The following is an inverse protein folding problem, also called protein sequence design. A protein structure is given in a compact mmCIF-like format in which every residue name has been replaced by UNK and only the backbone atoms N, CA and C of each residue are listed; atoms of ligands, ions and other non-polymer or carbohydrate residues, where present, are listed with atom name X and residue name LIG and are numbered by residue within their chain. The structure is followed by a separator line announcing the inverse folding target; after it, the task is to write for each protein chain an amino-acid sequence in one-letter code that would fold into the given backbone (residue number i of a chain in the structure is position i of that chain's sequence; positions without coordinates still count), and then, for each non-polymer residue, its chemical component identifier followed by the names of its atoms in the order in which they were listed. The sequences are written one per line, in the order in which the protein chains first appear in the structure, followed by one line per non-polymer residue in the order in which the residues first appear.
data_IF_291295287987
#
_entry.id   IF_291295287987
#
_cell.length_a   1.000
_cell.length_b   1.000
_cell.length_c   1.000
_cell.angle_alpha   90.00
_cell.angle_beta   90.00
_cell.angle_gamma   90.00
#
_symmetry.space_group_name_H-M   'P 1'
#
loop_
_entity.id
_entity.type
_entity.pdbx_description
1 polymer ?
#
# COMPACT_ATOMS: atom_id res chain seq x y z
N UNK A 1 -21.91 19.20 4.71
CA UNK A 1 -22.67 17.94 4.64
C UNK A 1 -21.77 16.86 5.36
N UNK A 2 -22.24 15.68 6.48
CA UNK A 2 -21.06 14.78 6.46
C UNK A 2 -21.15 13.89 5.43
N UNK A 3 -20.27 13.28 4.96
CA UNK A 3 -19.78 12.44 3.81
C UNK A 3 -21.08 11.01 4.58
N UNK A 4 -20.52 10.35 5.76
CA UNK A 4 -21.76 9.49 5.84
C UNK A 4 -23.48 9.85 5.25
N UNK A 5 -23.62 11.09 5.40
CA UNK A 5 -25.13 11.78 5.37
C UNK A 5 -25.39 11.10 3.43
N UNK A 6 -24.26 11.13 3.05
CA UNK A 6 -24.55 11.24 1.00
C UNK A 6 -24.51 9.45 1.16
N UNK A 7 -23.31 9.22 1.69
CA UNK A 7 -22.80 8.00 0.78
C UNK A 7 -23.57 6.83 2.58
N UNK A 8 -24.13 7.05 3.12
CA UNK A 8 -24.50 6.09 3.94
C UNK A 8 -23.97 5.35 4.64
N UNK A 9 -24.14 4.30 5.30
CA UNK A 9 -23.00 3.22 6.21
C UNK A 9 -21.69 3.35 5.24
N UNK A 10 -21.74 3.25 4.01
CA UNK A 10 -20.65 3.00 3.37
C UNK A 10 -19.57 3.85 3.29
N UNK A 11 -20.30 5.11 3.58
CA UNK A 11 -19.06 6.56 4.16
C UNK A 11 -18.45 6.20 5.28
N UNK A 12 -18.51 5.51 6.49
CA UNK A 12 -18.30 6.06 7.43
C UNK A 12 -17.20 5.70 7.51
N UNK A 13 -16.26 6.41 8.23
CA UNK A 13 -14.43 6.43 8.17
C UNK A 13 -13.62 6.68 6.90
N UNK A 14 -14.94 7.26 5.97
CA UNK A 14 -13.89 7.23 4.78
C UNK A 14 -13.13 8.96 4.76
N UNK A 15 -13.93 9.94 5.32
CA UNK A 15 -13.49 11.16 5.89
C UNK A 15 -12.48 11.02 7.29
N UNK A 16 -12.70 10.51 7.94
CA UNK A 16 -11.32 10.00 8.85
C UNK A 16 -10.18 9.06 8.35
N UNK A 17 -10.64 8.36 7.25
CA UNK A 17 -9.11 7.97 6.44
C UNK A 17 -8.59 8.39 5.58
N UNK A 18 -9.10 9.31 4.78
CA UNK A 18 -8.77 10.32 3.83
C UNK A 18 -7.98 11.45 4.78
N UNK A 19 -8.16 12.08 6.02
CA UNK A 19 -7.39 12.52 6.91
C UNK A 19 -6.40 12.55 7.45
N UNK A 20 -6.19 10.95 7.70
CA UNK A 20 -5.72 10.41 8.46
C UNK A 20 -4.19 10.19 7.33
N UNK A 21 -4.49 9.81 6.27
CA UNK A 21 -3.73 9.66 5.04
C UNK A 21 -2.80 10.92 4.83
N UNK A 22 -3.85 12.33 4.88
CA UNK A 22 -3.18 13.29 4.71
C UNK A 22 -2.02 13.71 5.78
N UNK A 23 -2.21 13.42 7.16
CA UNK A 23 -1.41 13.36 8.04
C UNK A 23 -0.61 12.80 8.06
N UNK A 24 -0.29 11.46 7.38
CA UNK A 24 0.89 10.59 7.44
C UNK A 24 1.80 11.03 6.50
N UNK A 25 1.19 11.46 5.32
CA UNK A 25 1.86 11.81 4.00
C UNK A 25 2.49 14.02 4.86
N UNK A 26 2.41 14.36 5.77
CA UNK A 26 2.77 15.23 6.27
C UNK A 26 3.73 14.46 7.62
N UNK A 27 4.53 13.50 7.90
CA UNK A 27 4.83 12.92 8.74
C UNK A 27 4.27 13.18 10.06
N UNK A 28 3.02 13.10 10.28
CA UNK A 28 2.41 13.28 11.68
C UNK A 28 2.02 11.73 11.79
N UNK A 29 2.50 11.26 13.23
CA UNK A 29 2.05 9.77 13.68
C UNK A 29 0.26 9.55 13.55
N UNK A 30 -0.24 9.09 12.95
CA UNK A 30 -1.59 8.57 13.16
C UNK A 30 -1.99 7.21 13.45
N UNK A 31 -1.29 6.08 14.28
CA UNK A 31 -1.41 5.12 15.09
C UNK A 31 -2.48 4.93 16.04
N UNK A 32 -2.37 6.02 16.94
CA UNK A 32 -3.22 5.83 17.70
C UNK A 32 -5.05 6.04 16.77
N UNK A 33 -4.88 7.67 15.88
CA UNK A 33 -6.47 7.07 15.09
C UNK A 33 -6.40 6.09 14.42
N UNK A 34 -6.17 5.53 13.71
CA UNK A 34 -6.08 4.07 13.20
C UNK A 34 -6.84 3.19 14.24
N UNK A 35 -6.13 3.07 15.63
CA UNK A 35 -6.83 2.31 16.24
C UNK A 35 -8.06 2.47 16.67
N UNK A 36 -8.49 3.67 16.94
CA UNK A 36 -9.87 4.59 17.20
C UNK A 36 -10.66 4.27 16.11
N UNK A 37 -10.35 4.18 14.83
CA UNK A 37 -11.55 4.11 13.34
C UNK A 37 -11.72 2.17 13.23
N UNK A 38 -10.43 1.33 13.62
CA UNK A 38 -10.96 0.22 12.72
C UNK A 38 -11.99 -0.54 13.34
N UNK A 39 -11.93 -0.37 15.07
CA UNK A 39 -13.27 -1.41 15.22
C UNK A 39 -14.93 -0.45 14.76
N UNK A 40 -14.93 0.94 14.89
CA UNK A 40 -16.35 1.45 13.56
C UNK A 40 -16.40 0.91 12.70
N UNK A 41 -15.21 0.90 12.03
CA UNK A 41 -15.35 0.36 10.65
C UNK A 41 -15.92 -1.04 10.56
N UNK A 42 -15.13 -2.08 11.59
CA UNK A 42 -15.18 -3.52 11.68
C UNK A 42 -17.35 -3.77 12.41
N UNK A 43 -17.72 -2.87 12.98
CA UNK A 43 -18.44 -2.73 13.62
C UNK A 43 -20.26 -2.37 12.77
N UNK A 44 -19.82 -2.01 11.89
CA UNK A 44 -20.62 -1.15 10.66
C UNK A 44 -20.01 -1.92 9.36
N UNK A 45 -19.41 -2.43 9.31
CA UNK A 45 -19.11 -3.17 7.80
C UNK A 45 -19.12 -4.59 8.23
N UNK A 46 -20.12 -5.29 9.41
CA UNK A 46 -20.04 -6.88 9.71
C UNK A 46 -20.15 -7.78 8.37
N UNK A 47 -20.87 -6.88 7.59
CA UNK A 47 -20.95 -7.04 5.64
C UNK A 47 -20.13 -6.64 4.94
N UNK A 48 -19.33 -5.74 5.40
CA UNK A 48 -18.89 -4.61 5.18
C UNK A 48 -18.48 -3.95 3.63
N UNK A 49 -17.80 -3.18 3.21
CA UNK A 49 -17.16 -2.39 2.74
C UNK A 49 -15.50 -3.12 2.83
N UNK A 50 -15.08 -3.93 1.95
CA UNK A 50 -13.05 -4.49 2.52
C UNK A 50 -12.67 -3.57 1.45
N UNK A 51 -13.18 -2.28 0.61
CA UNK A 51 -11.95 -1.06 0.29
C UNK A 51 -11.80 -0.57 1.31
N UNK A 52 -12.81 -0.38 2.11
CA UNK A 52 -12.72 0.19 3.58
C UNK A 52 -11.67 -0.26 3.95
N UNK A 53 -11.78 -1.65 4.76
CA UNK A 53 -10.79 -2.09 5.81
C UNK A 53 -9.67 -2.52 5.16
N UNK A 54 -9.62 -2.19 3.43
CA UNK A 54 -8.08 -2.62 3.18
C UNK A 54 -7.70 -1.73 3.43
N UNK A 55 -7.99 -0.11 2.88
CA UNK A 55 -7.54 1.24 2.95
C UNK A 55 -7.04 1.47 4.41
N UNK A 56 -7.75 1.38 5.46
CA UNK A 56 -7.57 1.74 7.18
C UNK A 56 -6.24 0.99 7.22
N UNK A 57 -6.22 -0.43 7.05
CA UNK A 57 -5.30 -1.26 7.77
C UNK A 57 -4.31 -1.00 6.93
N UNK A 58 -4.13 -0.94 6.12
CA UNK A 58 -2.71 -0.88 5.03
C UNK A 58 -2.17 0.90 5.31
N UNK A 59 -2.80 1.80 5.68
CA UNK A 59 -2.46 3.20 6.05
C UNK A 59 -1.83 2.57 8.22
N UNK A 60 -2.67 2.05 8.74
CA UNK A 60 -2.52 1.57 10.20
C UNK A 60 -0.77 0.94 9.61
N UNK A 61 -0.59 -0.02 8.83
CA UNK A 61 0.93 -0.98 8.43
C UNK A 61 1.63 0.25 8.17
N UNK A 62 1.37 1.22 7.52
CA UNK A 62 2.08 2.11 7.05
C UNK A 62 2.89 3.04 8.19
N UNK A 63 1.87 3.34 8.74
CA UNK A 63 1.93 4.11 10.35
C UNK A 63 3.01 3.32 11.19
N UNK A 64 2.68 1.91 11.92
CA UNK A 64 3.20 1.49 12.50
C UNK A 64 4.61 1.09 11.46
N UNK A 65 5.10 0.66 10.52
CA UNK A 65 6.47 0.93 10.02
C UNK A 65 7.17 1.78 10.22
N UNK A 66 6.46 3.04 9.61
CA UNK A 66 6.92 4.49 9.81
C UNK A 66 7.44 4.85 11.49
N UNK A 67 6.91 4.15 12.39
CA UNK A 67 6.95 4.12 13.83
C UNK A 67 8.04 3.61 14.19
N UNK A 68 8.58 2.57 13.52
CA UNK A 68 9.68 0.99 13.80
C UNK A 68 8.82 -0.09 14.34
N UNK A 69 7.86 0.05 14.26
CA UNK A 69 6.78 -1.55 15.32
C UNK A 69 6.57 -2.05 13.61
N UNK A 70 7.16 -2.60 13.01
CA UNK A 70 7.74 -3.40 12.23
C UNK A 70 6.92 -4.94 11.96
N UNK A 71 6.92 -5.63 13.22
CA UNK A 71 5.88 -6.85 13.77
C UNK A 71 5.03 -6.65 14.04
N UNK A 72 4.40 -5.74 14.51
CA UNK A 72 2.99 -4.75 14.26
C UNK A 72 2.37 -4.78 13.22
N UNK A 73 3.22 -4.25 12.04
CA UNK A 73 2.34 -3.92 10.68
C UNK A 73 2.82 -5.28 9.64
N UNK A 74 3.48 -6.09 10.22
CA UNK A 74 3.46 -7.26 9.90
C UNK A 74 2.66 -8.28 9.64
N UNK A 75 2.08 -8.09 11.17
CA UNK A 75 0.87 -8.39 11.68
C UNK A 75 -0.72 -7.92 10.89
N UNK A 76 -0.62 -6.86 11.21
CA UNK A 76 -2.03 -6.05 10.41
C UNK A 76 -1.96 -6.90 9.35
N UNK A 77 -1.19 -6.11 8.16
CA UNK A 77 -1.25 -6.79 6.95
C UNK A 77 -1.65 -8.09 6.97
N UNK A 78 -1.10 -9.29 7.33
CA UNK A 78 -1.11 -10.73 7.37
C UNK A 78 -2.64 -11.51 7.42
N UNK A 79 -2.87 -10.74 9.01
CA UNK A 79 -4.27 -11.01 9.35
C UNK A 79 -5.29 -10.44 8.84
N UNK A 80 -4.72 -9.50 7.83
CA UNK A 80 -6.05 -9.28 6.73
C UNK A 80 -6.20 -9.97 5.41
N UNK A 81 -5.25 -10.01 4.96
CA UNK A 81 -4.22 -10.98 3.43
C UNK A 81 -5.22 -12.49 4.10
N UNK A 82 -5.07 -13.03 5.44
CA UNK A 82 -5.66 -14.68 6.02
C UNK A 82 -7.03 -14.19 5.97
N UNK A 83 -7.70 -13.26 6.49
CA UNK A 83 -9.34 -12.77 6.19
C UNK A 83 -9.99 -12.73 5.09
N UNK A 84 -9.12 -11.74 4.23
CA UNK A 84 -9.74 -11.64 3.05
C UNK A 84 -9.53 -13.06 1.72
N UNK A 85 -8.81 -13.64 1.93
CA UNK A 85 -8.42 -14.97 1.03
C UNK A 85 -9.39 -16.27 1.35
N UNK A 86 -10.04 -15.50 2.85
CA UNK A 86 -11.45 -16.89 3.29
C UNK A 86 -11.97 -16.21 2.83
N UNK A 87 -12.64 -15.04 2.87
CA UNK A 87 -13.89 -14.43 2.24
C UNK A 87 -13.87 -14.38 0.78
N UNK A 88 -12.93 -14.38 0.22
CA UNK A 88 -12.79 -14.44 -1.50
C UNK A 88 -12.56 -13.42 -2.01
N UNK A 89 -11.91 -12.23 -1.12
CA UNK A 89 -11.83 -11.32 -1.40
C UNK A 89 -10.09 -11.09 -2.42
N UNK A 90 -9.94 -11.93 -3.48
CA UNK A 90 -8.66 -12.03 -4.31
C UNK A 90 -8.01 -10.54 -4.97
N UNK A 91 -8.97 -9.49 -5.33
CA UNK A 91 -8.36 -8.69 -5.81
C UNK A 91 -7.33 -7.61 -4.76
N UNK A 92 -7.66 -7.91 -3.42
CA UNK A 92 -6.47 -7.38 -2.68
C UNK A 92 -5.12 -8.01 -2.24
N UNK A 93 -5.71 -9.07 -2.55
CA UNK A 93 -3.88 -9.87 -2.31
C UNK A 93 -3.16 -9.86 -2.42
N UNK A 94 -2.98 -9.03 -4.00
CA UNK A 94 -1.29 -8.96 -4.49
C UNK A 94 -0.82 -7.72 -4.34
N UNK A 95 -2.38 -6.47 -3.83
CA UNK A 95 -1.37 -5.40 -2.82
C UNK A 95 -0.88 -5.84 -1.82
N UNK A 96 -1.43 -6.36 -0.77
CA UNK A 96 -0.99 -7.37 0.71
C UNK A 96 0.42 -7.89 0.52
N UNK A 97 0.58 -8.17 -0.49
CA UNK A 97 1.51 -9.20 -0.61
C UNK A 97 2.83 -7.91 -0.75
N UNK A 98 2.65 -7.39 -1.63
CA UNK A 98 3.09 -6.01 -1.93
C UNK A 98 3.82 -5.35 -0.40
N UNK A 99 2.84 -5.24 0.00
CA UNK A 99 2.89 -4.09 1.61
C UNK A 99 3.99 -5.29 2.41
N UNK A 100 3.30 -6.57 2.04
CA UNK A 100 4.29 -7.83 3.06
C UNK A 100 5.98 -7.43 2.79
N UNK A 101 6.21 -7.24 1.36
CA UNK A 101 7.11 -7.21 0.98
C UNK A 101 7.93 -5.89 0.98
N UNK A 102 7.29 -4.55 1.54
CA UNK A 102 7.92 -3.30 1.66
C UNK A 102 8.17 -3.70 3.17
N UNK A 103 7.52 -4.24 3.73
CA UNK A 103 7.60 -4.93 5.79
C UNK A 103 9.33 -5.09 5.35
N UNK A 104 9.35 -6.60 4.81
CA UNK A 104 10.67 -7.48 4.52
C UNK A 104 11.79 -6.64 4.13
N UNK A 105 11.22 -5.77 2.93
CA UNK A 105 12.68 -4.84 2.64
C UNK A 105 13.33 -3.74 3.65
N UNK A 106 12.41 -3.69 3.91
CA UNK A 106 12.19 -2.37 5.45
C UNK A 106 13.24 -3.29 6.74
N UNK A 107 12.84 -4.41 7.21
CA UNK A 107 13.77 -5.22 8.14
C UNK A 107 14.87 -6.15 7.72
N UNK A 108 15.31 -5.78 6.40
CA UNK A 108 16.45 -6.25 6.02
C UNK A 108 15.99 -8.06 5.48
N UNK A 109 14.91 -8.53 5.46
CA UNK A 109 14.54 -10.03 4.57
C UNK A 109 14.62 -9.59 3.60
N UNK A 110 15.70 -9.82 2.64
CA UNK A 110 15.96 -9.72 1.49
C UNK A 110 15.43 -11.08 0.67
N UNK A 111 15.67 -12.04 1.17
CA UNK A 111 14.91 -13.73 0.22
C UNK A 111 13.01 -13.43 0.61
N UNK A 112 12.73 -12.81 1.26
CA UNK A 112 11.02 -13.19 1.26
C UNK A 112 11.08 -11.99 -0.07
N UNK A 113 11.59 -10.81 0.06
CA UNK A 113 11.16 -9.84 -0.67
C UNK A 113 11.79 -10.64 -2.73
N UNK A 114 12.75 -11.33 -2.62
CA UNK A 114 13.21 -11.97 -3.69
C UNK A 114 12.00 -13.44 -4.37
N UNK A 115 11.71 -13.94 -3.05
CA UNK A 115 10.63 -14.91 -3.48
C UNK A 115 9.14 -14.35 -4.30
N UNK A 116 8.96 -13.13 -3.53
CA UNK A 116 8.38 -12.71 -4.58
C UNK A 116 8.12 -12.07 -5.79
N UNK A 117 9.10 -11.50 -6.02
CA UNK A 117 9.88 -10.76 -7.16
C UNK A 117 9.51 -11.71 -8.36
N UNK A 118 10.16 -12.82 -7.90
CA UNK A 118 10.12 -14.32 -8.48
C UNK A 118 8.79 -14.96 -8.79
N UNK A 119 8.03 -14.68 -7.95
CA UNK A 119 6.95 -15.52 -8.31
C UNK A 119 5.43 -14.73 -8.34
N UNK A 120 5.75 -13.42 -7.94
CA UNK A 120 4.35 -12.45 -7.76
C UNK A 120 4.38 -11.35 -8.79
N UNK A 121 5.45 -10.69 -8.30
CA UNK A 121 5.80 -9.41 -9.09
C UNK A 121 5.24 -9.09 -10.57
N UNK A 122 4.65 -7.97 -11.33
CA UNK A 122 3.64 -7.71 -12.16
C UNK A 122 4.97 -7.64 -13.39
N UNK A 123 4.65 -8.19 -14.40
CA UNK A 123 5.78 -9.00 -15.54
C UNK A 123 5.54 -7.85 -16.54
N UNK A 124 4.83 -6.99 -16.61
CA UNK A 124 4.20 -6.40 -18.07
C UNK A 124 4.09 -5.44 -17.64
N UNK A 125 4.77 -4.30 -17.84
CA UNK A 125 4.67 -2.67 -17.22
C UNK A 125 4.45 -2.35 -18.46
N UNK A 126 3.89 -2.46 -19.67
CA UNK A 126 3.01 -2.08 -20.83
C UNK A 126 1.61 -1.97 -20.19
N UNK A 127 0.98 -2.75 -19.66
CA UNK A 127 -0.27 -2.76 -19.25
C UNK A 127 -0.50 -2.62 -17.81
N UNK A 128 -0.49 -1.17 -17.10
CA UNK A 128 -0.42 -0.86 -16.35
C UNK A 128 -1.89 0.27 -15.84
N UNK A 129 -2.36 -0.43 -15.20
CA UNK A 129 -3.33 0.38 -14.26
C UNK A 129 -3.43 0.52 -12.56
N UNK A 130 -4.22 1.37 -12.59
CA UNK A 130 -4.20 1.96 -10.81
C UNK A 130 -4.05 0.78 -10.29
N UNK A 131 -4.86 -0.23 -10.27
CA UNK A 131 -4.67 -1.22 -9.15
C UNK A 131 -3.29 -2.00 -8.49
N UNK A 132 -2.33 -2.14 -9.91
CA UNK A 132 -1.22 -2.40 -10.24
C UNK A 132 0.12 -1.85 -9.45
N UNK A 133 -0.13 -0.41 -9.72
CA UNK A 133 1.07 0.42 -9.79
C UNK A 133 2.11 0.81 -8.40
N UNK A 134 1.02 0.22 -6.78
CA UNK A 134 1.89 -0.37 -6.49
C UNK A 134 2.27 -1.46 -6.17
N UNK A 135 2.16 -2.30 -6.79
CA UNK A 135 3.04 -3.74 -7.14
C UNK A 135 4.18 -3.11 -7.92
N UNK A 136 4.08 -2.19 -8.92
CA UNK A 136 5.35 -1.63 -9.69
C UNK A 136 6.36 -0.70 -8.93
N UNK A 137 5.58 0.00 -8.21
CA UNK A 137 6.69 0.59 -7.14
C UNK A 137 7.72 -0.45 -6.35
N UNK A 138 6.51 -1.31 -5.85
CA UNK A 138 7.73 -2.59 -4.65
C UNK A 138 8.32 -3.02 -5.58
N UNK A 139 7.93 -3.67 -6.40
CA UNK A 139 9.01 -4.31 -8.16
C UNK A 139 10.54 -3.23 -8.14
N UNK A 140 10.48 -1.82 -8.10
CA UNK A 140 11.39 -1.32 -8.24
C UNK A 140 11.98 -1.44 -7.06
N UNK A 141 11.42 -1.14 -6.12
CA UNK A 141 12.18 -1.42 -4.54
C UNK A 141 13.13 -2.31 -4.54
N UNK A 142 12.69 -3.48 -4.85
CA UNK A 142 13.56 -5.23 -5.03
C UNK A 142 14.40 -5.12 -5.72
N UNK A 143 14.27 -4.48 -7.13
CA UNK A 143 15.18 -4.52 -7.96
C UNK A 143 16.44 -3.26 -7.63
N UNK A 144 16.10 -2.23 -6.96
CA UNK A 144 17.10 -1.79 -5.83
C UNK A 144 17.66 -2.21 -4.59
N UNK A 145 17.15 -3.29 -4.07
CA UNK A 145 17.69 -3.68 -2.81
C UNK A 145 18.80 -4.69 -3.06
N UNK A 146 18.13 -5.07 -4.20
CA UNK A 146 19.07 -6.47 -5.14
C UNK A 146 20.12 -5.58 -6.00
N UNK A 147 20.56 -4.44 -6.00
CA UNK A 147 21.42 -3.84 -6.58
C UNK A 147 21.67 -3.66 -8.27
N UNK A 148 20.32 -3.58 -8.87
CA UNK A 148 19.64 -3.57 -9.97
C UNK A 148 19.12 -2.09 -10.63
N UNK A 149 19.48 -1.26 -10.33
CA UNK A 149 19.02 0.06 -10.89
C UNK A 149 18.66 0.32 -12.09
N UNK A 150 19.20 -0.65 -13.27
CA UNK A 150 18.67 -0.45 -14.80
C UNK A 150 17.15 -1.35 -14.61
N UNK A 151 16.84 -2.06 -13.96
CA UNK A 151 16.01 -2.96 -14.15
C UNK A 151 15.04 -1.80 -13.31
N UNK A 152 15.18 -1.38 -12.26
CA UNK A 152 14.26 -0.11 -11.39
C UNK A 152 13.74 0.81 -12.42
N UNK A 153 14.61 0.86 -13.37
CA UNK A 153 14.61 1.94 -13.90
C UNK A 153 13.65 1.60 -15.27
N UNK A 154 13.76 0.29 -15.68
CA UNK A 154 13.02 -0.17 -17.21
C UNK A 154 11.38 0.17 -16.21
N UNK A 155 11.34 -0.94 -14.79
CA UNK A 155 9.91 -1.04 -14.36
C UNK A 155 9.35 0.41 -13.75
N UNK A 156 10.04 1.55 -13.52
CA UNK A 156 9.11 2.86 -13.36
C UNK A 156 8.67 3.63 -14.31
N UNK A 157 9.74 3.66 -15.76
CA UNK A 157 9.89 4.67 -16.97
C UNK A 157 8.27 4.74 -17.44
N UNK A 158 7.52 3.45 -17.59
CA UNK A 158 6.01 3.58 -17.86
C UNK A 158 5.38 4.06 -17.06
N UNK A 159 5.12 3.80 -15.66
CA UNK A 159 4.64 4.26 -14.58
C UNK A 159 4.77 6.28 -14.33
N UNK A 160 5.69 6.28 -14.94
CA UNK A 160 5.88 8.36 -15.49
C UNK A 160 4.74 8.75 -15.97
N UNK A 161 4.22 7.93 -17.06
CA UNK A 161 3.36 8.89 -17.92
C UNK A 161 2.26 8.34 -17.65
N UNK A 162 2.08 6.92 -16.81
CA UNK A 162 0.57 7.16 -16.01
C UNK A 162 0.12 8.05 -14.90
N UNK A 163 1.12 7.75 -14.23
CA UNK A 163 1.08 8.31 -13.05
C UNK A 163 0.41 10.33 -13.05
N UNK A 164 1.63 11.18 -14.17
CA UNK A 164 1.04 12.39 -14.90
C UNK A 164 -0.36 12.52 -15.24
N UNK A 165 -0.27 11.64 -16.59
CA UNK A 165 -2.07 11.46 -16.83
C UNK A 165 -2.68 11.66 -15.32
N UNK A 166 -2.64 10.39 -14.74
CA UNK A 166 -3.91 10.26 -13.42
C UNK A 166 -4.02 11.40 -12.22
N UNK A 167 -2.95 12.46 -12.34
CA UNK A 167 -3.02 13.82 -11.49
C UNK A 167 -2.51 13.25 -10.05
N UNK A 168 -2.10 11.75 -9.62
CA UNK A 168 -1.76 11.66 -8.80
C UNK A 168 -0.36 12.20 -8.36
N UNK A 169 -0.05 13.11 -7.77
CA UNK A 169 1.10 13.96 -7.45
C UNK A 169 2.12 13.11 -6.09
N UNK A 170 1.33 12.08 -4.94
CA UNK A 170 2.44 11.59 -3.99
C UNK A 170 3.10 10.51 -4.81
N UNK A 171 1.73 9.71 -5.69
CA UNK A 171 2.66 8.56 -6.31
C UNK A 171 3.94 9.22 -7.00
N UNK A 172 4.15 10.06 -7.72
CA UNK A 172 4.79 11.05 -8.21
C UNK A 172 5.99 11.40 -7.47
N UNK A 173 6.09 11.44 -6.35
CA UNK A 173 7.24 11.76 -5.60
C UNK A 173 7.65 10.67 -5.03
N UNK A 174 7.01 9.35 -4.71
CA UNK A 174 7.65 8.32 -4.72
C UNK A 174 8.78 7.66 -6.03
N UNK A 175 7.45 7.79 -7.00
CA UNK A 175 8.31 7.76 -8.68
C UNK A 175 10.09 8.33 -8.39
N UNK A 176 9.43 9.73 -8.22
CA UNK A 176 10.60 10.47 -8.15
C UNK A 176 11.82 9.99 -6.91
N UNK A 177 11.44 9.55 -6.32
CA UNK A 177 12.56 9.17 -5.65
C UNK A 177 12.71 7.81 -5.74
N UNK A 178 12.42 6.90 -6.03
CA UNK A 178 12.31 5.73 -6.78
C UNK A 178 13.51 5.90 -7.47
N UNK A 179 13.58 6.90 -8.84
CA UNK A 179 14.03 7.17 -9.87
C UNK A 179 15.80 7.91 -9.44
N UNK A 180 15.20 8.85 -9.05
CA UNK A 180 16.73 9.49 -8.45
C UNK A 180 18.03 8.35 -7.82
N UNK A 181 16.99 7.81 -6.66
CA UNK A 181 18.24 6.64 -6.72
C UNK A 181 18.52 5.77 -7.28
N UNK A 182 18.04 5.10 -8.39
CA UNK A 182 18.38 4.43 -9.46
C UNK A 182 19.37 4.73 -10.67
N UNK A 183 19.45 6.41 -10.63
CA UNK A 183 20.67 6.86 -11.36
C UNK A 183 21.58 7.24 -10.57
N UNK A 184 21.66 7.09 -9.38
CA UNK A 184 22.95 6.98 -8.08
C UNK A 184 23.97 5.95 -7.85
#
# INVERSE_FOLDING_TARGET
VPVEAILGRDGVGLADCAVAESKFEKGENITGRMLTILPRISEIHQRGTPDMEFAVNGLLARSLLAAGQSGDAYRTVESLRTKFAEEGQERFLPNMDAMLVRIALHTGDLDYADTWYREKAPRNPMRINIMKRYQYLTQAMVELADGKPGAAMLTLSPLEAYIQNCGRHIDGIHLNVLTAISLY
#
